data_IF_554927602169
#
_entry.id   IF_554927602169
#
_cell.length_a   1.000
_cell.length_b   1.000
_cell.length_c   1.000
_cell.angle_alpha   90.00
_cell.angle_beta   90.00
_cell.angle_gamma   90.00
#
_symmetry.space_group_name_H-M   'P 1'
#
loop_
_entity.id
_entity.type
_entity.pdbx_description
1 polymer ?
#
# COMPACT_ATOMS: atom_id res chain seq x y z
N UNK A 1 33.99 -8.65 13.63
CA UNK A 1 33.10 -8.06 14.40
C UNK A 1 31.84 -7.44 13.78
N UNK A 2 31.35 -8.64 12.94
CA UNK A 2 29.88 -8.43 12.46
C UNK A 2 28.97 -7.84 13.22
N UNK A 3 28.94 -6.62 12.68
CA UNK A 3 27.86 -5.82 12.79
C UNK A 3 27.00 -6.65 11.93
N UNK A 4 25.51 -6.92 12.55
CA UNK A 4 24.54 -7.15 11.98
C UNK A 4 23.90 -5.65 11.83
N UNK A 5 24.43 -5.63 9.90
CA UNK A 5 23.75 -4.87 9.40
C UNK A 5 22.09 -4.86 9.33
N UNK A 6 21.23 -4.47 10.39
CA UNK A 6 20.05 -4.43 10.21
C UNK A 6 19.44 -3.90 8.95
N UNK A 7 18.52 -4.45 8.04
CA UNK A 7 18.14 -4.00 6.48
C UNK A 7 16.77 -2.82 6.82
N UNK A 8 17.40 -1.94 6.00
CA UNK A 8 15.68 -1.32 6.41
C UNK A 8 14.82 -1.83 5.70
N UNK A 9 13.75 -1.84 6.40
CA UNK A 9 12.57 -2.06 5.75
C UNK A 9 11.63 -1.13 5.02
N UNK A 10 10.97 -1.32 4.26
CA UNK A 10 10.78 -0.64 2.64
C UNK A 10 9.36 -1.28 2.23
N UNK A 11 7.96 -0.51 2.60
CA UNK A 11 7.04 -0.87 1.91
C UNK A 11 6.55 -0.20 0.63
N UNK A 12 5.90 -0.42 -0.07
CA UNK A 12 4.84 0.02 -1.16
C UNK A 12 4.13 1.62 -0.39
N UNK A 13 4.26 1.91 0.36
CA UNK A 13 3.74 3.32 1.03
C UNK A 13 5.17 4.03 0.93
N UNK A 14 5.82 3.41 1.76
CA UNK A 14 7.40 4.09 1.78
C UNK A 14 7.71 4.33 0.13
N UNK A 15 7.65 3.75 -0.53
CA UNK A 15 8.39 3.99 -2.59
C UNK A 15 7.93 4.93 -2.76
N UNK A 16 6.38 4.93 -2.31
CA UNK A 16 5.39 5.69 -3.02
C UNK A 16 5.33 7.12 -2.80
N UNK A 17 5.98 7.34 -1.36
CA UNK A 17 6.15 8.75 -0.29
C UNK A 17 7.55 9.01 -0.97
N UNK A 18 8.71 8.22 -1.49
CA UNK A 18 9.94 8.48 -1.84
C UNK A 18 9.69 9.13 -2.88
N UNK A 19 8.65 8.02 -4.13
CA UNK A 19 8.78 9.21 -5.62
C UNK A 19 7.73 10.32 -5.59
N UNK A 20 7.40 10.70 -4.41
CA UNK A 20 6.38 11.42 -4.36
C UNK A 20 7.01 13.03 -3.93
N UNK A 21 8.13 12.50 -2.70
CA UNK A 21 8.30 13.77 -2.38
C UNK A 21 9.99 12.97 -1.16
N UNK A 22 10.82 12.99 -1.59
CA UNK A 22 11.75 12.26 -0.92
C UNK A 22 12.24 13.45 0.74
N UNK A 23 12.08 14.64 0.19
CA UNK A 23 12.02 15.46 1.84
C UNK A 23 10.96 15.25 2.30
N UNK A 24 9.66 14.73 2.54
CA UNK A 24 8.87 14.08 2.85
C UNK A 24 8.94 13.13 3.63
N UNK A 25 9.63 11.98 3.07
CA UNK A 25 9.96 10.71 3.04
C UNK A 25 10.94 11.11 4.59
N UNK A 26 11.85 11.74 3.95
CA UNK A 26 12.94 12.47 5.36
C UNK A 26 12.26 12.63 6.80
N UNK A 27 11.30 13.39 6.43
CA UNK A 27 10.42 14.04 8.08
C UNK A 27 10.22 12.81 8.39
N UNK A 28 9.14 12.09 7.71
CA UNK A 28 8.43 11.02 8.55
C UNK A 28 9.14 9.53 9.21
N UNK A 29 10.05 9.41 7.95
CA UNK A 29 11.04 8.22 8.68
C UNK A 29 12.36 8.31 9.21
N UNK A 30 13.05 9.19 8.96
CA UNK A 30 14.13 9.90 9.71
C UNK A 30 14.39 10.91 10.59
N UNK A 31 13.38 11.25 10.66
CA UNK A 31 12.93 12.26 11.67
C UNK A 31 12.29 11.96 12.84
N UNK A 32 10.98 10.85 12.36
CA UNK A 32 9.71 10.61 13.32
C UNK A 32 9.06 11.91 13.16
N UNK A 33 8.78 12.76 12.35
CA UNK A 33 7.48 13.90 12.24
C UNK A 33 6.69 13.08 12.52
N UNK A 34 5.12 13.65 13.12
CA UNK A 34 4.02 12.85 13.08
C UNK A 34 3.57 13.73 11.86
N UNK A 35 2.61 13.28 11.25
CA UNK A 35 1.36 13.90 10.61
C UNK A 35 -0.01 13.84 10.99
N UNK A 36 -0.28 15.26 10.96
CA UNK A 36 -1.94 15.19 11.83
C UNK A 36 -2.62 14.48 10.95
N UNK A 37 -3.70 13.64 11.41
CA UNK A 37 -4.57 12.88 11.14
C UNK A 37 -5.70 13.92 11.44
N UNK A 38 -6.86 14.22 10.33
CA UNK A 38 -8.29 14.64 11.01
C UNK A 38 -8.81 13.71 11.59
N UNK A 39 -9.99 14.02 12.49
CA UNK A 39 -11.20 12.93 13.51
C UNK A 39 -12.05 12.42 12.31
N UNK A 40 -12.11 13.11 10.68
CA UNK A 40 -12.54 12.11 9.96
C UNK A 40 -11.80 11.34 8.90
N UNK A 41 -10.29 11.64 8.49
CA UNK A 41 -9.83 10.61 8.48
C UNK A 41 -9.66 9.76 9.31
N UNK A 42 -9.59 9.39 10.61
CA UNK A 42 -9.59 8.59 11.52
C UNK A 42 -10.28 7.82 11.56
N UNK A 43 -11.73 8.17 11.58
CA UNK A 43 -12.69 7.43 11.48
C UNK A 43 -12.90 6.75 9.85
N UNK A 44 -12.48 6.97 8.72
CA UNK A 44 -12.08 6.33 7.70
C UNK A 44 -11.38 5.00 7.80
N UNK A 45 -9.90 5.50 8.41
CA UNK A 45 -8.97 4.06 8.45
C UNK A 45 -9.88 3.31 9.62
N UNK A 46 -10.32 3.79 10.61
CA UNK A 46 -10.40 3.03 11.85
C UNK A 46 -11.60 1.96 11.15
N UNK A 47 -12.73 2.37 9.95
CA UNK A 47 -13.49 1.94 9.40
C UNK A 47 -12.79 0.78 8.49
N UNK A 48 -11.58 1.39 8.01
CA UNK A 48 -10.97 0.32 7.11
C UNK A 48 -10.63 -0.70 7.66
N UNK A 49 -10.03 -0.37 9.04
CA UNK A 49 -9.46 -2.06 9.87
C UNK A 49 -10.50 -2.66 9.84
N UNK A 50 -11.19 -2.15 10.53
CA UNK A 50 -12.77 -3.00 10.71
C UNK A 50 -12.82 -4.17 9.93
N UNK A 51 -12.95 -3.45 8.63
CA UNK A 51 -13.67 -4.39 7.05
C UNK A 51 -12.41 -5.02 7.31
N UNK A 52 -10.81 -4.86 7.01
CA UNK A 52 -10.15 -6.07 6.80
C UNK A 52 -10.30 -6.97 8.04
N UNK A 53 -10.11 -6.85 9.09
CA UNK A 53 -10.08 -7.63 10.02
C UNK A 53 -11.57 -8.74 10.13
N UNK A 54 -12.52 -8.20 9.59
CA UNK A 54 -13.89 -9.31 8.90
C UNK A 54 -13.51 -10.00 8.26
N UNK A 55 -13.02 -8.96 7.09
CA UNK A 55 -12.40 -10.47 5.84
C UNK A 55 -11.08 -11.10 6.05
N UNK A 56 -10.17 -10.83 7.04
CA UNK A 56 -9.13 -12.23 7.27
C UNK A 56 -10.08 -13.00 8.50
N UNK A 57 -11.08 -12.98 9.33
CA UNK A 57 -11.81 -13.58 9.85
C UNK A 57 -12.49 -14.51 9.47
N UNK A 58 -13.14 -13.94 8.67
CA UNK A 58 -13.92 -14.86 7.50
C UNK A 58 -12.98 -16.08 6.53
N UNK A 59 -11.93 -15.33 6.37
CA UNK A 59 -11.31 -16.08 5.44
C UNK A 59 -10.84 -17.79 6.11
N UNK A 60 -10.57 -16.71 7.40
CA UNK A 60 -10.05 -18.33 8.72
C UNK A 60 -10.98 -18.87 9.26
N UNK A 61 -12.08 -18.66 8.92
CA UNK A 61 -13.65 -19.57 8.86
C UNK A 61 -14.09 -19.49 10.44
N UNK A 62 -12.95 -17.86 11.48
CA UNK A 62 -13.67 -17.42 12.57
C UNK A 62 -15.12 -17.06 12.20
N UNK A 63 -15.83 -17.44 13.44
CA UNK A 63 -17.64 -16.39 13.47
C UNK A 63 -17.18 -14.59 13.41
N UNK A 64 -18.07 -14.47 12.23
CA UNK A 64 -17.91 -12.41 12.70
C UNK A 64 -19.09 -11.77 12.49
N UNK A 65 -20.08 -12.34 12.98
CA UNK A 65 -21.24 -11.93 13.22
C UNK A 65 -21.10 -10.68 14.59
N UNK A 66 -20.40 -10.90 15.42
CA UNK A 66 -20.30 -9.84 16.66
C UNK A 66 -19.54 -8.80 16.22
N UNK A 67 -18.59 -8.71 15.04
CA UNK A 67 -18.04 -7.85 14.83
C UNK A 67 -18.75 -6.77 14.26
N UNK A 68 -19.95 -7.21 13.18
CA UNK A 68 -20.52 -6.64 12.34
C UNK A 68 -21.87 -6.02 12.94
N UNK A 69 -22.10 -6.70 14.23
CA UNK A 69 -23.49 -6.26 14.52
C UNK A 69 -24.11 -5.26 14.97
N UNK A 70 -22.76 -4.80 15.37
CA UNK A 70 -23.11 -2.74 16.23
C UNK A 70 -22.84 -1.72 14.81
N UNK A 71 -22.37 -2.27 13.42
CA UNK A 71 -21.83 -1.42 12.53
C UNK A 71 -22.74 -2.04 10.87
N UNK A 72 -24.21 -1.70 11.06
CA UNK A 72 -25.05 -1.51 10.24
C UNK A 72 -24.11 -1.30 8.37
N UNK A 73 -23.00 -0.52 8.52
CA UNK A 73 -22.78 0.05 7.26
C UNK A 73 -21.87 -1.25 6.86
N UNK A 74 -21.12 -1.70 8.22
CA UNK A 74 -19.71 -2.46 7.98
C UNK A 74 -20.42 -4.06 7.46
N UNK A 75 -21.46 -4.07 7.76
CA UNK A 75 -22.21 -5.38 7.72
C UNK A 75 -23.31 -5.14 6.23
N UNK A 76 -23.43 -4.40 6.35
CA UNK A 76 -23.81 -4.01 4.49
C UNK A 76 -23.13 -4.03 3.66
N UNK A 77 -21.59 -3.77 3.83
CA UNK A 77 -20.63 -3.96 2.54
C UNK A 77 -20.15 -5.08 3.28
N UNK A 78 -19.76 -5.87 3.79
CA UNK A 78 -19.19 -7.22 3.74
C UNK A 78 -20.06 -8.41 3.19
N UNK A 79 -21.86 -8.56 3.27
CA UNK A 79 -22.56 -8.75 2.46
C UNK A 79 -22.53 -8.60 1.29
N UNK A 80 -22.47 -7.25 0.89
CA UNK A 80 -22.54 -6.84 -0.69
C UNK A 80 -21.71 -7.21 -1.22
N UNK A 81 -20.19 -7.39 -1.01
CA UNK A 81 -18.60 -7.85 -1.18
C UNK A 81 -18.84 -9.78 -1.30
N UNK A 82 -19.74 -10.32 -0.74
CA UNK A 82 -19.69 -11.42 -0.44
C UNK A 82 -20.26 -11.93 -2.07
N UNK A 83 -22.10 -11.09 -1.54
CA UNK A 83 -22.63 -11.35 -2.96
C UNK A 83 -21.81 -10.69 -4.46
N UNK A 84 -21.37 -9.66 -4.26
CA UNK A 84 -20.45 -9.39 -5.43
C UNK A 84 -19.42 -10.38 -6.03
N UNK A 85 -18.70 -11.20 -5.37
CA UNK A 85 -17.51 -11.66 -5.37
C UNK A 85 -17.54 -13.42 -5.13
N UNK A 86 -18.62 -14.44 -5.06
CA UNK A 86 -18.36 -15.64 -4.72
C UNK A 86 -17.79 -16.54 -5.39
N UNK A 87 -17.18 -16.20 -6.30
CA UNK A 87 -15.51 -16.83 -7.06
C UNK A 87 -14.35 -16.99 -6.58
N UNK A 88 -14.62 -15.69 -5.77
CA UNK A 88 -12.86 -15.29 -5.10
C UNK A 88 -13.11 -15.77 -3.37
N UNK A 89 -14.14 -15.83 -3.01
CA UNK A 89 -14.26 -15.58 -1.05
C UNK A 89 -15.25 -17.19 -1.07
N UNK A 90 -15.78 -18.10 -1.87
CA UNK A 90 -15.53 -19.52 -2.09
C UNK A 90 -14.59 -20.29 -2.06
N UNK A 91 -14.11 -21.45 -1.28
CA UNK A 91 -12.70 -21.74 -0.73
C UNK A 91 -12.57 -23.54 -2.10
N UNK A 92 -12.11 -22.75 -3.40
CA UNK A 92 -12.44 -24.00 -4.05
C UNK A 92 -11.19 -24.89 -3.76
N UNK A 93 -11.54 -26.62 -4.05
CA UNK A 93 -10.73 -27.66 -3.86
C UNK A 93 -9.22 -27.26 -4.69
N UNK A 94 -8.24 -27.95 -4.04
CA UNK A 94 -6.88 -27.62 -4.36
C UNK A 94 -6.01 -26.31 -4.17
N UNK A 95 -6.72 -25.17 -3.85
CA UNK A 95 -6.20 -24.35 -3.95
C UNK A 95 -5.51 -23.90 -2.46
N UNK A 96 -4.06 -23.12 -2.53
CA UNK A 96 -3.68 -22.97 -1.30
C UNK A 96 -4.45 -20.93 -1.12
N UNK A 97 -4.42 -20.96 -0.13
CA UNK A 97 -5.68 -19.74 0.74
C UNK A 97 -4.61 -18.87 1.97
N UNK A 98 -4.33 -17.95 1.80
CA UNK A 98 -3.93 -17.23 3.09
C UNK A 98 -4.46 -15.58 3.37
N UNK A 99 -4.70 -15.43 4.41
CA UNK A 99 -5.14 -14.07 4.47
C UNK A 99 -4.10 -13.66 5.66
N UNK A 100 -3.66 -12.25 4.77
CA UNK A 100 -2.64 -11.16 5.61
C UNK A 100 -1.32 -11.59 5.20
N UNK A 101 -1.09 -11.96 3.89
CA UNK A 101 -0.01 -12.96 3.70
C UNK A 101 1.11 -12.47 3.45
N UNK A 102 2.10 -12.39 4.06
CA UNK A 102 3.51 -11.32 3.90
C UNK A 102 4.75 -12.23 3.63
N UNK A 103 5.28 -11.09 2.68
CA UNK A 103 6.17 -11.56 1.68
C UNK A 103 7.11 -10.67 2.20
N UNK A 104 8.51 -11.31 2.26
CA UNK A 104 9.90 -10.14 1.83
C UNK A 104 10.60 -10.37 0.97
N UNK A 105 12.19 -9.68 0.67
CA UNK A 105 13.15 -9.49 -0.33
C UNK A 105 13.79 -8.79 0.11
N UNK A 106 14.81 -9.79 0.27
CA UNK A 106 16.16 -8.70 0.74
C UNK A 106 16.71 -8.35 -1.29
N UNK A 107 16.30 -6.62 -1.34
CA UNK A 107 16.93 -6.08 -2.74
C UNK A 107 17.81 -5.00 -2.41
N UNK A 108 18.82 -4.50 -2.99
CA UNK A 108 19.42 -3.27 -3.34
C UNK A 108 19.99 -3.12 -1.70
N UNK A 109 20.57 -3.83 -0.76
CA UNK A 109 20.14 -3.45 0.78
C UNK A 109 19.41 -3.21 1.67
N UNK A 110 18.09 -3.45 0.99
CA UNK A 110 16.91 -2.85 1.35
C UNK A 110 16.00 -4.74 1.77
N UNK A 111 15.38 -4.80 3.19
CA UNK A 111 14.50 -5.65 3.08
C UNK A 111 12.96 -4.71 2.27
N UNK A 112 12.80 -5.63 1.43
CA UNK A 112 11.14 -5.13 1.15
C UNK A 112 10.20 -6.15 1.61
N UNK A 113 9.16 -5.43 1.63
CA UNK A 113 7.96 -6.08 2.60
C UNK A 113 6.63 -5.68 1.92
N UNK A 114 6.08 -6.69 1.81
CA UNK A 114 4.83 -7.00 0.93
C UNK A 114 3.24 -7.57 1.93
N UNK A 115 2.54 -7.09 1.94
CA UNK A 115 1.15 -7.73 2.50
C UNK A 115 0.04 -8.07 1.74
N UNK A 116 -0.29 -9.06 1.78
CA UNK A 116 -1.31 -9.36 0.83
C UNK A 116 -2.58 -9.41 1.53
N UNK A 117 -4.08 -9.06 1.24
CA UNK A 117 -4.96 -9.24 2.23
C UNK A 117 -5.57 -10.55 2.00
N UNK A 118 -5.13 -10.87 0.99
CA UNK A 118 -5.82 -12.46 0.35
C UNK A 118 -5.07 -13.03 -0.75
N UNK A 119 -4.13 -13.87 -0.50
CA UNK A 119 -3.36 -14.56 -1.68
C UNK A 119 -4.30 -16.26 -1.56
N UNK A 120 -4.09 -16.51 -3.39
CA UNK A 120 -4.78 -17.45 -3.65
C UNK A 120 -4.02 -18.33 -4.60
N UNK A 121 -3.52 -19.38 -4.56
CA UNK A 121 -2.63 -19.83 -5.10
C UNK A 121 -2.86 -21.75 -5.65
N UNK A 122 -2.72 -22.08 -7.18
CA UNK A 122 -3.35 -22.79 -7.40
C UNK A 122 -1.44 -23.66 -8.19
N UNK A 123 -1.77 -25.00 -8.94
CA UNK A 123 -0.44 -25.21 -9.75
C UNK A 123 -0.36 -24.37 -10.75
N UNK A 124 -0.93 -23.19 -11.62
CA UNK A 124 -1.19 -22.79 -12.78
C UNK A 124 -1.11 -21.12 -12.19
N UNK A 125 -1.58 -20.94 -11.27
CA UNK A 125 -1.44 -19.21 -11.18
C UNK A 125 -1.64 -18.29 -9.91
N UNK A 126 -1.32 -17.88 -9.60
CA UNK A 126 -1.19 -17.14 -8.10
C UNK A 126 -1.89 -15.77 -8.19
N UNK A 127 -3.21 -15.75 -7.29
CA UNK A 127 -3.82 -14.21 -7.54
C UNK A 127 -3.65 -13.54 -6.03
N UNK A 128 -3.11 -11.92 -6.28
CA UNK A 128 -3.09 -11.10 -4.97
C UNK A 128 -4.69 -10.44 -5.28
N UNK A 129 -5.24 -10.32 -3.83
CA UNK A 129 -6.47 -9.78 -3.63
C UNK A 129 -5.81 -8.59 -2.16
N UNK A 130 -6.59 -7.17 -2.89
CA UNK A 130 -6.27 -6.72 -2.33
C UNK A 130 -7.63 -5.67 -1.94
N UNK A 131 -8.07 -5.91 -0.61
CA UNK A 131 -9.28 -4.90 -0.12
C UNK A 131 -9.56 -3.31 -0.52
N UNK A 132 -9.96 -2.59 -1.19
CA UNK A 132 -10.04 -1.08 -0.57
C UNK A 132 -11.68 -0.61 -0.04
N UNK A 133 -11.16 0.13 0.82
CA UNK A 133 -12.71 0.98 1.34
C UNK A 133 -13.05 2.00 0.92
N UNK A 134 -12.43 2.58 -0.05
CA UNK A 134 -12.79 3.95 -1.23
C UNK A 134 -13.32 3.52 -2.44
N UNK A 135 -14.00 4.40 -2.89
CA UNK A 135 -14.36 4.35 -4.73
C UNK A 135 -13.07 3.95 -5.30
N UNK A 136 -13.39 3.00 -6.31
CA UNK A 136 -12.61 2.91 -7.56
C UNK A 136 -12.23 4.28 -8.20
N UNK A 137 -10.58 4.46 -8.33
CA UNK A 137 -10.33 5.41 -9.16
C UNK A 137 -11.02 5.63 -10.53
N UNK A 138 -10.50 6.61 -11.23
CA UNK A 138 -11.03 6.39 -12.65
C UNK A 138 -9.65 6.43 -13.46
N UNK A 139 -8.54 6.82 -13.18
CA UNK A 139 -7.36 6.36 -13.84
C UNK A 139 -6.83 5.17 -13.19
N UNK A 140 -7.28 4.29 -14.27
CA UNK A 140 -6.83 2.51 -14.70
C UNK A 140 -5.08 2.65 -14.59
N UNK A 141 -4.62 3.05 -15.42
CA UNK A 141 -2.84 3.67 -15.47
C UNK A 141 -2.10 4.49 -14.14
N UNK A 142 -2.75 5.20 -13.64
CA UNK A 142 -2.41 5.43 -12.17
C UNK A 142 -1.92 4.19 -11.37
N UNK A 143 -3.05 3.24 -10.77
CA UNK A 143 -3.12 2.15 -10.15
C UNK A 143 -2.07 1.24 -10.93
N UNK A 144 -2.10 1.03 -12.15
CA UNK A 144 -1.03 0.47 -12.58
C UNK A 144 0.74 0.42 -12.54
N UNK A 145 0.81 2.15 -12.40
CA UNK A 145 1.89 2.71 -12.31
C UNK A 145 2.38 3.01 -10.54
N UNK A 146 1.54 2.81 -9.73
CA UNK A 146 1.68 2.85 -8.40
C UNK A 146 2.72 1.63 -7.73
N UNK A 147 2.99 2.08 -6.81
CA UNK A 147 4.25 0.79 -6.24
C UNK A 147 3.56 -0.36 -5.44
N UNK A 148 1.65 -0.28 -5.06
CA UNK A 148 1.73 -1.22 -4.42
C UNK A 148 1.38 -2.27 -5.64
N UNK A 149 0.66 -2.15 -6.55
CA UNK A 149 0.48 -2.64 -7.35
C UNK A 149 1.99 -3.61 -8.26
N UNK A 150 3.06 -2.86 -8.65
CA UNK A 150 3.61 -2.84 -8.96
C UNK A 150 4.44 -3.95 -8.24
N UNK A 151 4.89 -3.52 -6.96
CA UNK A 151 5.87 -4.32 -5.79
C UNK A 151 5.25 -5.83 -5.01
N UNK A 152 3.77 -5.63 -5.47
CA UNK A 152 2.97 -6.84 -4.85
C UNK A 152 3.43 -8.04 -5.80
N UNK A 153 3.13 -7.79 -6.93
CA UNK A 153 3.61 -8.57 -8.23
C UNK A 153 4.89 -8.75 -8.19
N UNK A 154 5.86 -8.00 -8.55
CA UNK A 154 7.59 -7.87 -8.15
C UNK A 154 7.86 -9.30 -7.56
N UNK A 155 7.24 -8.90 -5.86
CA UNK A 155 7.82 -10.09 -4.79
C UNK A 155 6.87 -10.95 -4.78
N UNK A 156 5.94 -11.47 -5.01
CA UNK A 156 5.30 -12.82 -5.17
C UNK A 156 6.35 -13.63 -6.57
N UNK A 157 6.50 -13.09 -7.37
CA UNK A 157 7.38 -13.36 -8.91
C UNK A 157 8.91 -13.54 -8.20
N UNK A 158 9.57 -12.56 -7.54
CA UNK A 158 10.87 -12.80 -7.07
C UNK A 158 10.63 -14.31 -5.49
N UNK A 159 9.81 -14.72 -5.37
CA UNK A 159 9.83 -15.06 -4.30
C UNK A 159 8.75 -16.35 -4.23
N UNK A 160 8.34 -16.77 -5.24
CA UNK A 160 7.84 -18.05 -5.88
C UNK A 160 7.70 -18.56 -6.90
N UNK A 161 7.48 -20.00 -7.42
CA UNK A 161 7.87 -20.55 -8.95
C UNK A 161 7.12 -20.53 -10.07
N UNK A 162 6.13 -18.92 -9.37
CA UNK A 162 5.51 -18.26 -10.56
C UNK A 162 5.63 -17.47 -11.89
N UNK A 163 6.00 -17.73 -13.16
CA UNK A 163 6.35 -16.57 -14.30
C UNK A 163 4.99 -15.95 -13.99
N UNK A 164 5.97 -14.44 -14.50
CA UNK A 164 4.71 -13.25 -14.28
C UNK A 164 3.63 -13.20 -14.98
N UNK A 165 3.42 -14.32 -16.19
CA UNK A 165 2.40 -14.29 -16.48
C UNK A 165 1.42 -15.06 -16.20
N UNK A 166 1.54 -15.44 -15.01
CA UNK A 166 0.96 -16.52 -14.13
C UNK A 166 0.03 -15.65 -12.64
N UNK A 167 0.91 -14.96 -12.48
CA UNK A 167 0.26 -13.48 -11.77
C UNK A 167 -0.32 -12.93 -11.85
N UNK A 168 -1.44 -12.51 -10.63
CA UNK A 168 -2.26 -11.44 -11.33
C UNK A 168 -2.15 -10.64 -9.58
N UNK A 169 -2.98 -9.48 -10.02
CA UNK A 169 -3.09 -8.62 -8.64
C UNK A 169 -4.97 -8.37 -9.12
N UNK A 170 -5.74 -8.09 -7.64
CA UNK A 170 -7.06 -7.69 -8.57
C UNK A 170 -7.38 -6.50 -6.48
N UNK A 171 -7.60 -5.33 -6.75
CA UNK A 171 -8.30 -4.75 -6.06
C UNK A 171 -9.84 -4.67 -6.07
N UNK A 172 -10.32 -4.91 -5.48
CA UNK A 172 -12.06 -5.20 -4.73
C UNK A 172 -12.01 -3.52 -3.78
N UNK A 173 -13.03 -2.65 -4.93
CA UNK A 173 -13.12 -1.36 -4.17
C UNK A 173 -14.68 -1.59 -3.77
N UNK A 174 -15.10 -1.69 -2.45
CA UNK A 174 -16.20 -1.84 -1.22
C UNK A 174 -17.04 -0.67 -1.83
N UNK A 175 -16.89 0.31 -0.87
CA UNK A 175 -17.50 1.54 -0.67
C UNK A 175 -17.32 1.92 -2.31
N UNK A 176 -18.08 1.50 -3.37
CA UNK A 176 -18.32 2.35 -4.61
C UNK A 176 -20.06 3.14 -5.13
N UNK A 177 -20.36 3.51 -5.60
CA UNK A 177 -22.01 3.72 -5.73
C UNK A 177 -22.55 2.63 -6.45
N UNK A 178 -22.32 2.02 -7.21
CA UNK A 178 -22.82 0.71 -7.89
C UNK A 178 -22.79 -0.76 -7.14
N UNK A 179 -22.47 -0.31 -5.80
CA UNK A 179 -21.96 -1.38 -5.08
C UNK A 179 -20.21 -2.15 -5.28
N UNK A 180 -19.82 -2.99 -5.23
CA UNK A 180 -18.69 -3.20 -4.95
C UNK A 180 -17.91 -3.31 -6.30
N UNK A 181 -16.82 -3.22 -6.61
CA UNK A 181 -16.09 -2.97 -7.91
C UNK A 181 -15.05 -4.00 -7.77
N UNK A 182 -14.65 -4.69 -8.85
CA UNK A 182 -13.08 -4.93 -9.33
C UNK A 182 -12.18 -4.38 -10.23
N UNK A 183 -10.67 -4.65 -10.28
CA UNK A 183 -9.96 -3.79 -11.35
C UNK A 183 -8.66 -4.97 -11.14
N UNK A 184 -8.70 -6.06 -11.92
CA UNK A 184 -7.57 -6.73 -11.97
C UNK A 184 -6.10 -5.99 -12.77
N UNK A 185 -5.18 -6.30 -12.46
CA UNK A 185 -3.58 -6.13 -13.23
C UNK A 185 -2.90 -7.78 -13.52
N UNK A 186 -2.87 -7.71 -14.85
CA UNK A 186 -2.35 -9.06 -15.04
C UNK A 186 -0.73 -8.58 -15.10
N UNK A 187 0.43 -9.50 -15.01
CA UNK A 187 1.41 -9.39 -14.92
C UNK A 187 2.53 -9.68 -16.11
N UNK A 188 3.75 -9.48 -16.36
CA UNK A 188 4.61 -10.17 -17.39
C UNK A 188 5.59 -9.78 -17.32
N UNK A 189 6.70 -10.53 -18.10
CA UNK A 189 8.19 -10.93 -17.90
C UNK A 189 8.64 -9.04 -18.38
N UNK A 190 8.06 -8.31 -19.39
CA UNK A 190 8.55 -6.74 -19.63
C UNK A 190 8.05 -6.09 -18.04
N UNK A 191 7.18 -6.04 -17.37
CA UNK A 191 6.73 -5.65 -16.72
C UNK A 191 7.99 -5.85 -15.01
N UNK A 192 7.71 -6.81 -15.16
CA UNK A 192 9.01 -7.36 -14.12
C UNK A 192 10.34 -6.77 -14.02
N UNK A 193 10.90 -7.06 -15.44
CA UNK A 193 12.40 -6.31 -15.72
C UNK A 193 12.06 -4.74 -15.54
N UNK A 194 11.19 -4.18 -15.89
CA UNK A 194 10.84 -3.00 -15.76
C UNK A 194 11.31 -2.42 -14.20
N UNK A 195 9.94 -3.44 -13.56
CA UNK A 195 9.88 -3.47 -12.00
C UNK A 195 11.32 -3.31 -11.84
N UNK A 196 12.11 -4.11 -11.54
CA UNK A 196 13.29 -4.15 -11.44
C UNK A 196 14.13 -2.95 -11.51
N UNK A 197 14.08 -2.73 -12.70
CA UNK A 197 14.79 -1.43 -13.17
C UNK A 197 14.78 -0.03 -12.18
N UNK A 198 13.47 0.32 -12.36
CA UNK A 198 12.83 1.20 -11.73
C UNK A 198 13.18 1.43 -10.16
N UNK A 199 12.68 -0.08 -9.44
CA UNK A 199 13.26 -0.20 -8.10
C UNK A 199 14.62 0.01 -7.63
N UNK A 200 15.48 -1.02 -8.45
CA UNK A 200 17.26 -0.77 -8.39
C UNK A 200 17.20 1.09 -8.32
N UNK A 201 16.79 2.10 -9.47
CA UNK A 201 17.25 3.47 -9.28
C UNK A 201 16.59 4.12 -8.27
N UNK A 202 15.38 3.70 -7.81
CA UNK A 202 14.86 3.75 -6.44
C UNK A 202 16.07 4.06 -5.53
N UNK A 203 16.09 2.68 -5.35
CA UNK A 203 16.91 2.68 -4.32
C UNK A 203 18.31 2.83 -4.07
N UNK A 204 18.75 3.18 -4.95
CA UNK A 204 20.36 3.64 -5.31
C UNK A 204 20.39 4.97 -4.66
N UNK A 205 19.35 5.62 -5.21
CA UNK A 205 18.96 6.97 -5.12
C UNK A 205 18.38 7.44 -3.41
N UNK A 206 17.88 6.66 -2.96
CA UNK A 206 17.79 6.34 -1.46
C UNK A 206 19.18 6.45 -0.86
N UNK A 207 20.20 5.24 -0.65
CA UNK A 207 21.02 5.01 -0.42
C UNK A 207 22.02 6.07 -0.57
N UNK A 208 22.34 6.93 -1.44
CA UNK A 208 23.02 8.07 -1.78
C UNK A 208 22.43 9.30 -1.26
N UNK A 209 20.88 9.35 -0.96
CA UNK A 209 20.78 10.58 0.18
C UNK A 209 20.44 10.53 1.22
N UNK A 210 20.21 9.04 1.95
CA UNK A 210 20.98 8.79 3.18
C UNK A 210 22.04 8.70 3.82
N UNK A 211 23.47 8.87 2.81
CA UNK A 211 25.00 8.96 2.69
C UNK A 211 25.07 10.24 2.88
N UNK A 212 24.22 11.04 2.39
CA UNK A 212 24.30 12.72 2.26
C UNK A 212 23.83 13.04 3.59
N UNK A 213 22.54 12.56 3.75
CA UNK A 213 22.03 13.06 5.35
C UNK A 213 22.92 12.95 6.67
N UNK A 214 23.65 11.84 6.50
CA UNK A 214 25.09 11.17 8.04
C UNK A 214 25.56 12.45 7.90
N UNK A 215 26.05 13.43 6.61
CA UNK A 215 27.00 14.40 6.42
C UNK A 215 25.97 15.51 6.67
N UNK A 216 24.57 15.35 7.11
CA UNK A 216 24.24 17.13 7.13
C UNK A 216 23.28 17.19 6.07
N UNK A 217 23.44 16.78 5.16
CA UNK A 217 22.67 17.08 4.11
C UNK A 217 20.99 16.51 3.67
N UNK A 218 20.35 17.21 3.74
CA UNK A 218 18.95 17.32 3.57
C UNK A 218 18.38 16.58 2.07
N UNK A 219 17.66 16.05 1.97
CA UNK A 219 17.16 15.14 1.08
C UNK A 219 16.50 15.84 0.34
N UNK A 220 16.83 15.91 -1.15
CA UNK A 220 15.76 16.82 -2.14
C UNK A 220 14.30 17.42 -2.00
N UNK A 221 14.10 18.49 -1.70
CA UNK A 221 12.78 19.29 -2.24
C UNK A 221 11.88 18.67 -3.36
N UNK A 222 10.73 18.76 -3.58
CA UNK A 222 10.26 18.81 -4.96
C UNK A 222 9.86 19.96 -5.62
N UNK A 223 9.43 20.29 -6.29
CA UNK A 223 9.29 21.61 -7.26
C UNK A 223 7.87 22.17 -6.66
N UNK A 224 7.97 23.70 -6.53
CA UNK A 224 6.46 24.16 -6.29
C UNK A 224 5.78 24.04 -7.30
N UNK A 225 5.71 24.01 -8.85
CA UNK A 225 5.07 23.75 -9.96
C UNK A 225 4.36 22.51 -9.65
N UNK A 226 4.54 21.70 -8.45
CA UNK A 226 4.11 20.45 -8.77
C UNK A 226 2.54 20.47 -7.96
N UNK A 227 2.59 21.92 -7.42
CA UNK A 227 1.04 21.73 -6.44
C UNK A 227 1.29 20.84 -5.54
N UNK A 228 2.25 19.93 -5.03
CA UNK A 228 1.97 18.86 -3.65
C UNK A 228 2.14 20.01 -2.78
N UNK A 229 3.38 20.62 -2.62
CA UNK A 229 3.13 21.26 -1.56
C UNK A 229 1.96 22.01 -0.80
N UNK A 230 0.80 22.41 -1.58
CA UNK A 230 0.30 23.56 -1.43
C UNK A 230 -0.63 22.96 0.17
N UNK A 231 -0.88 21.54 0.60
CA UNK A 231 -1.53 21.34 1.45
C UNK A 231 -0.68 20.23 1.96
N UNK A 232 0.61 20.40 2.53
CA UNK A 232 1.55 19.39 3.03
C UNK A 232 1.70 19.81 4.52
N UNK A 233 1.52 19.03 5.56
CA UNK A 233 1.85 19.34 7.15
C UNK A 233 3.24 20.16 7.25
N UNK A 234 4.09 19.64 6.38
CA UNK A 234 5.55 20.06 6.36
C UNK A 234 6.15 21.30 5.35
N UNK A 235 5.08 21.95 4.73
CA UNK A 235 5.10 22.78 4.20
C UNK A 235 5.76 24.42 4.38
N UNK A 236 5.69 24.89 5.76
CA UNK A 236 6.45 25.65 6.82
C UNK A 236 7.55 25.34 6.76
N UNK A 237 7.85 24.31 7.23
CA UNK A 237 9.27 23.68 6.92
C UNK A 237 10.09 23.56 6.23
N UNK A 238 9.54 23.27 4.70
CA UNK A 238 10.16 23.43 3.61
C UNK A 238 9.93 24.86 2.95
N UNK A 239 9.66 25.60 3.44
CA UNK A 239 9.89 26.86 3.20
C UNK A 239 8.88 27.31 2.34
N UNK A 240 7.81 26.75 1.78
CA UNK A 240 7.34 26.68 0.84
C UNK A 240 5.85 27.32 1.08
N UNK A 241 5.22 27.61 2.59
CA UNK A 241 4.19 28.69 2.80
C UNK A 241 4.57 29.16 3.90
N UNK A 242 4.59 30.64 4.28
CA UNK A 242 4.41 31.47 5.16
C UNK A 242 3.47 30.83 6.90
N UNK A 243 4.10 31.54 7.83
CA UNK A 243 3.32 31.10 9.33
C UNK A 243 2.02 31.71 8.87
N UNK A 244 1.84 32.49 8.60
CA UNK A 244 0.34 33.29 8.82
C UNK A 244 -0.12 33.00 7.90
N UNK A 245 -0.02 32.06 6.59
CA UNK A 245 -1.08 31.45 5.90
C UNK A 245 -1.78 30.25 6.06
N UNK A 246 -1.63 29.75 7.54
CA UNK A 246 -2.26 28.64 7.42
C UNK A 246 -4.11 28.79 7.64
N UNK A 247 -4.74 28.99 6.56
CA UNK A 247 -5.84 28.79 6.53
C UNK A 247 -6.77 27.16 6.91
N UNK A 248 -6.90 26.98 7.70
CA UNK A 248 -7.93 25.19 8.41
C UNK A 248 -8.35 24.54 7.16
N UNK A 249 -7.37 24.08 6.22
CA UNK A 249 -7.66 23.51 5.05
C UNK A 249 -7.62 22.07 5.45
N UNK A 250 -8.68 21.40 5.54
CA UNK A 250 -9.18 20.17 5.56
C UNK A 250 -9.09 19.76 4.06
N UNK A 251 -8.77 18.27 4.14
CA UNK A 251 -7.97 17.33 3.25
C UNK A 251 -6.90 17.49 1.67
N UNK A 252 -5.81 16.71 2.60
CA UNK A 252 -5.33 16.21 1.24
C UNK A 252 -3.80 14.84 1.42
N UNK A 253 -5.01 13.83 0.62
CA UNK A 253 -3.95 13.17 0.59
C UNK A 253 -3.00 12.21 1.30
N UNK A 254 -3.41 11.58 2.50
CA UNK A 254 -3.05 9.59 2.61
C UNK A 254 -3.75 9.00 2.04
N UNK A 255 -4.32 9.05 1.26
CA UNK A 255 -5.13 7.60 0.34
C UNK A 255 -4.03 6.86 -0.78
N UNK A 256 -3.02 6.03 -0.46
CA UNK A 256 -2.67 4.66 -0.81
C UNK A 256 -1.39 4.39 0.16
N UNK A 257 -1.23 4.53 1.61
CA UNK A 257 -0.06 4.13 2.22
C UNK A 257 -0.68 3.56 3.83
N UNK A 258 -1.71 3.88 4.10
CA UNK A 258 -1.78 3.86 5.82
C UNK A 258 -3.43 2.63 5.55
N UNK A 259 -2.92 1.43 5.65
CA UNK A 259 -3.23 0.23 6.75
C UNK A 259 -2.13 0.12 7.65
N UNK A 260 -2.26 0.35 8.77
CA UNK A 260 -0.96 -0.26 9.62
C UNK A 260 -0.42 -1.68 9.18
N UNK A 261 0.40 -1.70 8.81
CA UNK A 261 1.24 -2.67 8.37
C UNK A 261 1.16 -3.85 9.85
N UNK A 262 0.64 -4.71 10.33
CA UNK A 262 1.13 -5.15 12.11
C UNK A 262 2.91 -5.58 11.78
N UNK A 263 3.18 -4.98 13.23
CA UNK A 263 4.48 -4.78 12.98
C UNK A 263 4.73 -6.04 13.67
N UNK A 264 5.31 -6.64 12.93
CA UNK A 264 6.18 -8.00 13.46
C UNK A 264 7.51 -7.61 13.99
#
# INVERSE_FOLDING_TARGET
MNQELSLVRLSQGQLNLLKACPRKFQHIYLEQLGTHVSPEQQEHLTWGSRFHLVMQQRELGLPVESLVEEDTQLQHWVTALVDAAPEILTKTPQTFRESEHCRTLSFQGYLLTVIYDLLIEDKNCAQILDWKTYPQPKDRQRLAQDWQTRLYLYILAETSDYLPEQISMSYWFVKSQSGPQTLKFTYSQLQHEQTRQDLTKQLIRLTQWRQHYQTGKQFPQVEVSTGRCRDCNFAIRCQRISEGSMTNNKDSLLHLAEIPEVSL
#
